data_IF_205771296959
#
_entry.id   IF_205771296959
#
_cell.length_a   1.000
_cell.length_b   1.000
_cell.length_c   1.000
_cell.angle_alpha   90.00
_cell.angle_beta   90.00
_cell.angle_gamma   90.00
#
_symmetry.space_group_name_H-M   'P 1'
#
loop_
_entity.id
_entity.type
_entity.pdbx_description
1 polymer ?
#
# COMPACT_ATOMS: atom_id res chain seq x y z
N UNK A 1 -6.80 9.07 -30.31
CA UNK A 1 -7.28 7.48 -30.81
C UNK A 1 -6.15 6.56 -30.68
N UNK A 2 -5.54 6.11 -29.70
CA UNK A 2 -4.81 4.98 -29.98
C UNK A 2 -5.35 4.36 -30.97
N UNK A 3 -4.37 3.62 -31.86
CA UNK A 3 -4.49 2.55 -32.86
C UNK A 3 -4.67 1.26 -32.25
N UNK A 4 -5.74 0.69 -32.92
CA UNK A 4 -6.20 -0.67 -31.78
C UNK A 4 -5.05 -1.65 -31.79
N UNK A 5 -4.33 -1.73 -33.18
CA UNK A 5 -3.11 -2.45 -33.80
C UNK A 5 -1.70 -2.28 -32.69
N UNK A 6 -1.57 -1.43 -32.25
CA UNK A 6 -0.24 -1.18 -31.08
C UNK A 6 -0.47 -1.45 -29.47
N UNK A 7 -1.75 -2.05 -29.17
CA UNK A 7 -2.22 -2.04 -27.78
C UNK A 7 -1.97 -3.35 -27.76
N UNK A 8 -0.64 -3.15 -26.65
CA UNK A 8 -0.10 -4.43 -26.08
C UNK A 8 -0.89 -5.27 -24.98
N UNK A 9 -0.39 -6.46 -25.40
CA UNK A 9 -1.03 -7.76 -25.09
C UNK A 9 -2.69 -7.73 -25.26
N UNK A 10 -2.96 -7.19 -26.66
CA UNK A 10 -4.27 -7.33 -27.23
C UNK A 10 -5.06 -8.94 -26.88
N UNK A 11 -4.72 -9.26 -27.41
CA UNK A 11 -5.43 -10.63 -27.39
C UNK A 11 -5.57 -11.41 -25.79
N UNK A 12 -4.57 -11.19 -25.10
CA UNK A 12 -4.46 -11.70 -23.98
C UNK A 12 -5.66 -10.48 -22.79
N UNK A 13 -5.45 -9.51 -23.26
CA UNK A 13 -6.62 -8.42 -22.84
C UNK A 13 -8.29 -9.00 -23.00
N UNK A 14 -8.28 -9.03 -24.75
CA UNK A 14 -9.54 -9.52 -24.88
C UNK A 14 -10.06 -10.47 -24.13
N UNK A 15 -9.19 -11.60 -24.15
CA UNK A 15 -10.08 -12.92 -22.93
C UNK A 15 -10.15 -12.72 -21.52
N UNK A 16 -9.42 -11.47 -21.21
CA UNK A 16 -9.75 -11.10 -19.85
C UNK A 16 -11.06 -10.97 -20.00
N UNK A 17 -11.26 -9.43 -20.20
CA UNK A 17 -12.73 -8.74 -20.51
C UNK A 17 -14.09 -9.75 -20.75
N UNK A 18 -13.81 -11.04 -21.57
CA UNK A 18 -14.69 -11.99 -21.70
C UNK A 18 -15.34 -12.19 -20.58
N UNK A 19 -14.77 -11.95 -19.36
CA UNK A 19 -14.94 -12.60 -18.19
C UNK A 19 -15.72 -11.40 -16.68
N UNK A 20 -15.74 -10.09 -17.62
CA UNK A 20 -16.26 -8.95 -17.19
C UNK A 20 -17.60 -8.50 -17.72
N UNK A 21 -18.49 -8.10 -16.82
CA UNK A 21 -19.81 -7.67 -16.74
C UNK A 21 -19.06 -6.11 -18.05
N UNK A 22 -20.48 -6.20 -19.03
CA UNK A 22 -19.75 -5.39 -19.80
C UNK A 22 -20.37 -3.62 -19.20
N UNK A 23 -20.78 -3.74 -17.94
CA UNK A 23 -21.15 -2.49 -17.30
C UNK A 23 -19.83 -1.97 -16.62
N UNK A 24 -18.87 -2.85 -16.46
CA UNK A 24 -18.23 -2.75 -15.10
C UNK A 24 -16.77 -2.45 -15.64
N UNK A 25 -16.48 -0.73 -15.06
CA UNK A 25 -15.03 -0.32 -15.24
C UNK A 25 -14.00 -1.24 -14.79
N UNK A 26 -13.17 -1.52 -15.58
CA UNK A 26 -11.86 -2.77 -15.49
C UNK A 26 -10.66 -1.85 -15.53
N UNK A 27 -9.57 -1.70 -14.65
CA UNK A 27 -7.98 -0.79 -14.86
C UNK A 27 -7.20 -1.86 -15.85
N UNK A 28 -6.87 -1.34 -16.69
CA UNK A 28 -5.93 -2.15 -17.73
C UNK A 28 -4.57 -2.36 -17.43
N UNK A 29 -4.06 -1.24 -16.59
CA UNK A 29 -2.70 -1.01 -16.37
C UNK A 29 -1.75 -1.31 -17.41
N UNK A 30 -1.48 -0.42 -18.26
CA UNK A 30 -0.90 -0.76 -19.62
C UNK A 30 0.69 -0.33 -19.57
N UNK A 31 1.23 0.25 -18.28
CA UNK A 31 2.08 0.61 -17.53
C UNK A 31 3.09 -0.38 -17.00
N UNK A 32 2.03 -1.43 -16.35
CA UNK A 32 2.40 -2.53 -15.36
C UNK A 32 2.52 -3.62 -16.40
N UNK A 33 2.01 -3.89 -17.52
CA UNK A 33 1.72 -5.02 -18.35
C UNK A 33 3.39 -4.68 -19.23
N UNK A 34 3.96 -3.43 -19.94
CA UNK A 34 4.28 -2.84 -20.12
C UNK A 34 6.41 -3.20 -19.22
N UNK A 35 6.01 -2.92 -18.10
CA UNK A 35 6.99 -2.86 -17.07
C UNK A 35 7.31 -4.26 -16.92
N UNK A 36 6.37 -5.53 -16.57
CA UNK A 36 6.72 -6.24 -16.90
C UNK A 36 7.26 -7.26 -17.93
N UNK A 37 7.41 -6.37 -18.90
CA UNK A 37 7.81 -7.36 -20.19
C UNK A 37 9.30 -6.88 -19.99
N UNK A 38 9.77 -5.49 -20.00
CA UNK A 38 10.69 -5.05 -20.04
C UNK A 38 11.33 -5.40 -18.84
N UNK A 39 11.08 -6.34 -17.38
CA UNK A 39 11.54 -6.90 -16.15
C UNK A 39 12.38 -7.77 -17.04
N UNK A 40 11.53 -8.38 -17.52
CA UNK A 40 12.20 -10.05 -18.08
C UNK A 40 13.06 -10.02 -19.11
N UNK A 41 13.22 -9.01 -19.73
CA UNK A 41 13.80 -9.22 -21.20
C UNK A 41 14.99 -8.41 -20.17
N UNK A 42 15.23 -7.57 -19.53
CA UNK A 42 16.28 -6.92 -18.78
C UNK A 42 17.03 -7.39 -17.75
N UNK A 43 16.50 -7.90 -16.81
CA UNK A 43 17.00 -9.23 -15.62
C UNK A 43 18.45 -10.04 -16.13
N UNK A 44 19.14 -10.19 -15.62
CA UNK A 44 20.40 -10.68 -15.84
C UNK A 44 20.30 -12.01 -15.75
N UNK A 45 20.68 -13.46 -15.76
CA UNK A 45 21.15 -14.64 -16.01
C UNK A 45 20.78 -15.15 -14.33
N UNK A 46 21.75 -14.14 -13.32
CA UNK A 46 21.82 -14.58 -11.98
C UNK A 46 21.16 -13.43 -10.95
N UNK A 47 20.14 -12.75 -11.75
CA UNK A 47 19.14 -12.00 -10.77
C UNK A 47 18.23 -12.93 -10.07
N UNK A 48 18.33 -12.27 -8.86
CA UNK A 48 17.45 -13.17 -7.94
C UNK A 48 16.09 -12.50 -8.28
N UNK A 49 15.15 -11.67 -9.10
CA UNK A 49 13.79 -12.47 -9.66
C UNK A 49 13.62 -10.55 -9.74
N UNK A 50 12.69 -9.91 -10.14
CA UNK A 50 11.60 -9.05 -10.06
C UNK A 50 10.81 -8.64 -9.35
N UNK A 51 10.91 -7.72 -8.44
CA UNK A 51 9.65 -7.24 -7.34
C UNK A 51 8.90 -6.04 -7.78
N UNK A 52 7.64 -5.93 -7.54
CA UNK A 52 7.05 -4.90 -7.73
C UNK A 52 5.75 -4.76 -6.64
N UNK A 53 5.55 -3.60 -6.22
CA UNK A 53 4.45 -3.38 -4.99
C UNK A 53 3.32 -2.55 -5.43
N UNK A 54 2.58 -2.78 -5.25
CA UNK A 54 1.60 -1.77 -5.33
C UNK A 54 0.25 -1.98 -4.86
N UNK A 55 -0.73 -0.79 -5.18
CA UNK A 55 -2.36 -1.02 -3.86
C UNK A 55 -3.32 -1.80 -5.28
N UNK A 56 -3.46 -3.14 -5.02
CA UNK A 56 -4.80 -3.40 -6.26
C UNK A 56 -5.34 -4.64 -5.87
N UNK A 57 -6.21 -5.33 -6.45
CA UNK A 57 -7.02 -6.88 -6.00
C UNK A 57 -6.12 -8.08 -6.76
N UNK A 58 -6.26 -8.89 -6.82
CA UNK A 58 -6.34 -10.20 -7.09
C UNK A 58 -7.13 -11.06 -7.20
N UNK A 59 -8.84 -10.60 -6.52
CA UNK A 59 -9.97 -10.73 -6.82
C UNK A 59 -10.49 -10.81 -7.78
N UNK A 60 -10.88 -11.24 -8.93
CA UNK A 60 -11.89 -11.40 -10.22
C UNK A 60 -13.33 -11.28 -9.66
N UNK A 61 -13.88 -11.65 -8.50
CA UNK A 61 -15.25 -10.68 -8.08
C UNK A 61 -15.20 -9.55 -7.87
N UNK A 62 -13.99 -8.54 -6.89
CA UNK A 62 -14.04 -7.76 -6.67
C UNK A 62 -13.63 -6.91 -7.69
N UNK A 63 -12.90 -7.12 -9.26
CA UNK A 63 -12.90 -6.25 -10.47
C UNK A 63 -14.22 -6.58 -11.27
N UNK A 64 -15.18 -7.62 -10.88
CA UNK A 64 -16.49 -7.53 -11.70
C UNK A 64 -17.33 -6.51 -10.62
N UNK A 65 -17.46 -6.25 -9.19
CA UNK A 65 -17.83 -5.30 -8.63
C UNK A 65 -18.40 -4.14 -9.23
N UNK A 66 -19.45 -3.48 -9.71
CA UNK A 66 -19.68 -2.29 -10.28
C UNK A 66 -18.99 -0.92 -8.93
N UNK A 67 -19.29 -1.42 -7.38
CA UNK A 67 -19.46 -0.60 -6.82
C UNK A 67 -17.72 -0.70 -5.99
N UNK A 68 -16.92 -1.79 -6.87
CA UNK A 68 -15.76 -2.01 -6.59
C UNK A 68 -14.96 -0.41 -6.07
N UNK A 69 -13.98 -0.36 -4.75
CA UNK A 69 -13.48 0.44 -4.00
C UNK A 69 -12.20 1.14 -5.59
N UNK A 70 -12.47 1.63 -6.64
CA UNK A 70 -12.02 2.04 -7.47
C UNK A 70 -11.61 3.76 -7.55
N UNK A 71 -12.54 3.95 -6.21
CA UNK A 71 -12.20 5.27 -5.80
C UNK A 71 -12.98 5.41 -4.47
N UNK A 72 -11.97 6.43 -3.64
CA UNK A 72 -12.22 6.57 -2.57
C UNK A 72 -11.24 5.89 -1.19
N UNK A 73 -10.75 6.22 -0.25
CA UNK A 73 -10.87 7.44 0.84
C UNK A 73 -9.63 8.09 1.20
N UNK A 74 -9.77 9.81 1.80
CA UNK A 74 -9.01 10.52 1.91
C UNK A 74 -7.81 10.69 0.95
N UNK A 75 -8.21 12.14 0.24
CA UNK A 75 -7.08 12.56 0.32
C UNK A 75 -5.89 12.97 -0.86
N UNK A 76 -5.89 12.28 -1.53
CA UNK A 76 -4.31 12.24 -2.86
C UNK A 76 -4.25 11.24 -3.69
N UNK A 77 -4.43 11.93 -5.08
CA UNK A 77 -4.06 11.12 -6.74
C UNK A 77 -5.52 10.08 -7.03
N UNK A 78 -5.50 9.92 -8.14
CA UNK A 78 -6.27 8.71 -8.11
C UNK A 78 -5.60 7.90 -8.27
N UNK A 79 -5.17 6.95 -7.42
CA UNK A 79 -4.78 5.47 -7.05
C UNK A 79 -5.37 4.72 -7.93
N UNK A 80 -5.41 4.46 -9.27
CA UNK A 80 -5.71 3.11 -10.26
C UNK A 80 -5.42 2.17 -10.02
N UNK A 81 -6.62 1.39 -9.11
CA UNK A 81 -6.19 -0.24 -8.47
C UNK A 81 -5.09 -0.86 -9.40
N UNK A 82 -4.36 -1.99 -9.05
CA UNK A 82 -3.59 -2.77 -10.08
C UNK A 82 -4.38 -3.80 -10.07
N UNK A 83 -4.73 -4.09 -11.21
CA UNK A 83 -5.37 -5.62 -11.90
C UNK A 83 -4.41 -6.51 -11.72
N UNK A 84 -4.44 -6.79 -10.43
CA UNK A 84 -3.04 -8.26 -10.41
C UNK A 84 -3.38 -9.32 -11.16
N UNK A 85 -5.15 -9.76 -11.02
CA UNK A 85 -5.29 -10.91 -12.19
C UNK A 85 -5.04 -10.63 -13.74
N UNK A 86 -5.18 -9.42 -14.25
CA UNK A 86 -4.76 -9.46 -15.08
C UNK A 86 -3.55 -9.58 -15.46
N UNK A 87 -2.17 -8.68 -14.83
CA UNK A 87 -0.90 -8.85 -14.47
C UNK A 87 -0.37 -10.59 -14.15
N UNK A 88 -1.30 -11.36 -13.68
CA UNK A 88 -1.16 -12.66 -13.83
C UNK A 88 -0.96 -13.22 -15.28
N UNK A 89 -2.73 -13.03 -16.36
CA UNK A 89 -2.70 -13.36 -17.20
C UNK A 89 -1.56 -12.97 -18.17
N UNK A 90 -1.17 -11.76 -18.50
CA UNK A 90 0.20 -11.34 -19.00
C UNK A 90 1.54 -11.81 -18.64
N UNK A 91 1.49 -12.11 -16.93
CA UNK A 91 2.66 -13.16 -16.67
C UNK A 91 2.82 -14.46 -17.45
N UNK A 92 1.83 -14.84 -17.86
CA UNK A 92 1.28 -16.13 -18.33
C UNK A 92 1.79 -16.37 -19.61
N UNK A 93 1.37 -15.23 -20.26
CA UNK A 93 1.37 -14.76 -21.85
C UNK A 93 3.14 -14.42 -21.90
N UNK A 94 3.54 -13.97 -21.18
CA UNK A 94 4.68 -13.86 -21.27
C UNK A 94 5.57 -14.77 -20.71
N UNK A 95 5.22 -16.30 -20.49
CA UNK A 95 6.17 -17.46 -19.87
C UNK A 95 6.89 -17.37 -18.53
N UNK A 96 6.44 -16.48 -17.66
CA UNK A 96 6.58 -16.10 -16.37
C UNK A 96 5.69 -17.24 -15.93
N UNK A 97 6.47 -18.33 -15.21
CA UNK A 97 5.39 -19.33 -14.37
C UNK A 97 6.16 -19.52 -13.20
N UNK A 98 7.02 -18.84 -12.64
CA UNK A 98 7.49 -18.45 -11.12
C UNK A 98 7.01 -17.85 -10.57
N UNK A 99 5.95 -17.21 -10.60
CA UNK A 99 5.24 -15.69 -9.95
C UNK A 99 4.90 -16.16 -8.57
N UNK A 100 4.82 -15.67 -7.81
CA UNK A 100 4.16 -14.95 -6.52
C UNK A 100 3.60 -13.71 -6.52
N UNK A 101 2.01 -13.89 -6.20
CA UNK A 101 1.60 -12.85 -5.96
C UNK A 101 0.96 -12.77 -4.16
N UNK A 102 1.05 -12.00 -3.02
CA UNK A 102 0.77 -12.39 -2.06
C UNK A 102 0.81 -10.40 -1.40
N UNK A 103 0.25 -10.95 -0.23
CA UNK A 103 -0.10 -9.43 0.47
C UNK A 103 1.65 -8.87 0.63
N UNK A 104 1.91 -7.55 0.69
CA UNK A 104 3.00 -6.96 1.34
C UNK A 104 2.87 -7.29 2.57
N UNK A 105 2.07 -7.33 3.22
CA UNK A 105 2.29 -7.43 4.69
C UNK A 105 2.70 -9.01 5.17
N UNK A 106 2.59 -9.61 4.35
CA UNK A 106 2.70 -11.01 4.98
C UNK A 106 4.14 -11.52 4.12
N UNK A 107 4.69 -10.73 3.14
CA UNK A 107 6.19 -10.82 2.30
C UNK A 107 7.05 -9.86 3.68
N UNK A 108 6.13 -8.90 4.27
CA UNK A 108 7.44 -8.10 5.04
C UNK A 108 7.41 -8.53 6.10
N UNK A 109 6.33 -9.72 6.81
CA UNK A 109 6.34 -10.29 7.91
C UNK A 109 6.91 -11.53 8.04
N UNK A 110 6.77 -12.39 6.67
CA UNK A 110 7.57 -13.80 6.80
C UNK A 110 9.35 -12.96 6.70
N UNK A 111 9.58 -12.10 5.83
CA UNK A 111 10.97 -11.67 6.00
C UNK A 111 11.83 -11.18 6.95
N UNK A 112 10.64 -10.26 8.16
CA UNK A 112 11.46 -9.72 9.33
C UNK A 112 10.78 -11.18 10.37
N UNK A 113 9.93 -12.07 9.77
CA UNK A 113 9.51 -13.14 11.07
C UNK A 113 8.85 -12.51 12.32
N UNK A 114 7.95 -11.93 12.11
CA UNK A 114 6.49 -10.92 12.57
C UNK A 114 5.98 -10.71 12.21
N UNK A 115 4.62 -10.18 12.72
CA UNK A 115 3.12 -9.70 12.39
C UNK A 115 3.92 -7.81 12.17
N UNK A 116 3.11 -7.92 10.66
CA UNK A 116 3.29 -5.91 10.53
C UNK A 116 2.10 -5.37 10.33
N UNK A 117 1.98 -4.07 10.47
CA UNK A 117 0.99 -3.63 9.59
C UNK A 117 1.26 -2.08 9.42
N UNK A 118 1.01 -1.45 8.66
CA UNK A 118 1.35 0.00 7.81
C UNK A 118 0.77 0.92 9.14
N UNK A 119 1.17 2.28 9.28
CA UNK A 119 0.63 3.16 9.89
C UNK A 119 -0.69 3.68 9.77
N UNK A 120 -1.28 3.35 8.59
CA UNK A 120 -2.45 3.55 8.08
C UNK A 120 -3.52 2.44 8.34
N UNK A 121 -3.12 1.42 8.80
CA UNK A 121 -3.80 0.11 9.37
C UNK A 121 -4.01 0.68 10.85
N UNK A 122 -2.67 1.26 11.34
CA UNK A 122 -2.59 1.68 12.85
C UNK A 122 -4.11 2.95 13.12
N UNK A 123 -4.04 3.46 12.51
CA UNK A 123 -4.89 4.90 12.09
C UNK A 123 -6.23 4.28 12.11
N UNK A 124 -6.50 3.04 11.24
CA UNK A 124 -7.88 2.66 10.64
C UNK A 124 -8.53 1.65 11.60
N UNK A 125 -7.58 1.23 13.12
CA UNK A 125 -7.98 0.65 14.63
C UNK A 125 -8.04 1.34 15.18
N UNK A 126 -7.85 2.84 15.06
CA UNK A 126 -8.54 4.01 16.58
C UNK A 126 -9.92 4.05 16.28
N UNK A 127 -10.52 4.11 17.66
CA UNK A 127 -11.88 3.49 17.87
C UNK A 127 -12.90 4.48 17.46
N UNK A 128 -12.16 5.47 17.87
CA UNK A 128 -13.18 6.95 17.07
C UNK A 128 -12.22 8.40 16.54
N UNK A 129 -11.89 7.92 15.35
CA UNK A 129 -10.79 8.76 15.03
C UNK A 129 -11.16 10.12 14.93
N UNK A 130 -10.72 11.72 14.65
CA UNK A 130 -11.38 13.09 14.58
C UNK A 130 -12.44 12.47 13.17
N UNK A 131 -13.81 13.19 13.42
CA UNK A 131 -14.12 13.05 12.30
C UNK A 131 -14.57 14.50 11.87
N UNK A 132 -13.70 15.65 12.43
CA UNK A 132 -14.40 16.74 12.28
C UNK A 132 -13.48 17.21 10.97
N UNK A 133 -12.61 18.79 11.32
CA UNK A 133 -11.72 18.97 10.27
C UNK A 133 -10.54 18.17 9.76
N UNK A 134 -10.07 17.93 8.78
CA UNK A 134 -8.99 17.85 8.01
C UNK A 134 -7.62 17.70 8.85
N UNK A 135 -7.34 19.16 9.59
CA UNK A 135 -6.44 19.21 10.37
C UNK A 135 -6.56 18.54 11.86
N UNK A 136 -7.54 17.78 12.46
CA UNK A 136 -7.77 17.35 13.80
C UNK A 136 -7.16 15.87 12.88
N UNK A 137 -7.45 15.44 12.08
CA UNK A 137 -6.74 13.69 11.26
C UNK A 137 -5.08 13.93 11.42
N UNK A 138 -4.37 15.13 10.79
CA UNK A 138 -3.15 15.42 10.61
C UNK A 138 -2.51 15.56 12.09
N UNK A 139 -3.31 16.13 13.06
CA UNK A 139 -2.63 16.26 14.57
C UNK A 139 -2.86 15.13 14.91
N UNK A 140 -3.75 14.25 14.75
CA UNK A 140 -3.81 12.31 14.61
C UNK A 140 -2.54 11.90 14.71
N UNK A 141 -2.64 12.04 13.56
CA UNK A 141 -1.18 11.17 12.83
C UNK A 141 0.03 11.94 13.02
N UNK A 142 0.55 12.93 13.41
CA UNK A 142 1.52 13.30 13.40
C UNK A 142 1.66 12.69 15.43
N UNK A 143 0.90 13.65 16.43
CA UNK A 143 1.12 12.61 17.22
C UNK A 143 1.15 11.19 17.43
N UNK A 144 0.90 10.56 16.48
CA UNK A 144 1.14 9.21 16.37
C UNK A 144 2.52 8.27 16.15
N UNK A 145 2.59 9.06 15.00
CA UNK A 145 4.18 9.33 14.53
C UNK A 145 5.38 9.67 15.96
N UNK A 146 5.58 10.46 16.99
CA UNK A 146 5.56 11.00 17.38
C UNK A 146 5.91 9.84 18.78
N UNK A 147 4.36 8.99 18.67
CA UNK A 147 4.79 8.12 20.06
C UNK A 147 5.45 6.54 19.47
N UNK A 148 5.19 6.75 17.67
CA UNK A 148 5.89 5.53 16.90
C UNK A 148 7.36 5.85 17.26
N UNK A 149 7.78 6.39 16.95
CA UNK A 149 9.49 6.98 16.73
C UNK A 149 10.20 7.08 18.17
N UNK A 150 9.81 6.93 19.10
CA UNK A 150 10.29 6.46 20.32
C UNK A 150 10.49 4.94 20.38
N UNK A 151 10.03 3.92 19.72
CA UNK A 151 10.24 2.57 19.52
C UNK A 151 10.95 2.01 17.94
N UNK A 152 10.25 2.66 16.75
CA UNK A 152 10.53 2.59 15.88
C UNK A 152 12.47 3.25 14.46
N UNK A 153 13.08 2.66 13.97
CA UNK A 153 14.06 2.89 13.93
C UNK A 153 14.26 2.96 12.56
N UNK A 154 14.28 3.59 12.13
CA UNK A 154 14.44 3.29 10.20
C UNK A 154 15.73 3.28 9.78
N UNK A 155 16.08 2.43 9.20
CA UNK A 155 17.50 2.44 8.90
C UNK A 155 17.93 3.36 7.50
N UNK A 156 17.24 4.16 6.81
CA UNK A 156 17.10 5.05 6.11
C UNK A 156 16.95 6.61 6.55
N UNK A 157 18.14 7.70 6.30
CA UNK A 157 17.69 8.70 7.00
C UNK A 157 16.91 9.91 6.29
N UNK A 158 15.89 10.27 6.31
CA UNK A 158 14.69 10.61 5.94
C UNK A 158 14.28 11.56 6.76
N UNK A 159 13.90 12.97 6.69
CA UNK A 159 12.49 13.78 7.47
C UNK A 159 11.73 13.50 6.86
N UNK A 160 10.70 13.28 7.55
CA UNK A 160 9.30 12.86 7.02
C UNK A 160 8.56 14.25 6.08
N UNK A 161 8.40 14.50 4.88
CA UNK A 161 7.29 15.81 4.89
C UNK A 161 6.14 15.13 5.09
N UNK A 162 5.34 16.38 5.57
CA UNK A 162 4.31 16.49 5.88
C UNK A 162 3.44 17.34 6.17
N UNK A 163 2.66 17.51 4.81
CA UNK A 163 1.82 19.02 4.53
C UNK A 163 1.06 18.54 5.37
N UNK A 164 0.05 19.96 6.22
CA UNK A 164 -0.23 20.40 6.77
C UNK A 164 -1.36 20.83 6.14
N UNK A 165 -2.62 20.60 6.22
CA UNK A 165 -4.01 21.03 5.84
C UNK A 165 -4.25 22.46 6.31
N UNK A 166 -4.56 22.75 4.81
CA UNK A 166 -4.46 24.70 4.70
C UNK A 166 -5.92 25.16 5.60
N UNK A 167 -6.41 24.26 6.10
CA UNK A 167 -7.67 24.50 7.09
C UNK A 167 -7.15 24.16 8.37
N UNK A 168 -5.86 24.04 8.59
CA UNK A 168 -5.15 23.92 10.27
C UNK A 168 -5.65 25.82 10.86
N UNK A 169 -5.99 25.77 11.96
CA UNK A 169 -5.94 27.27 12.82
C UNK A 169 -4.63 27.46 12.66
N UNK A 170 -4.53 28.50 12.88
CA UNK A 170 -3.19 29.59 12.96
C UNK A 170 -2.66 29.07 14.16
N UNK A 171 -3.33 29.20 15.26
CA UNK A 171 -2.81 29.02 16.42
C UNK A 171 -2.41 27.75 16.51
N UNK A 172 -2.91 26.32 16.07
CA UNK A 172 -2.39 25.04 15.87
C UNK A 172 -1.23 24.62 15.17
N UNK A 173 -1.39 25.74 13.82
CA UNK A 173 -0.19 25.25 12.78
C UNK A 173 1.05 25.62 13.43
N UNK A 174 1.31 26.61 14.14
CA UNK A 174 2.81 26.27 14.84
C UNK A 174 3.40 25.17 15.41
N UNK A 175 2.67 24.75 16.15
CA UNK A 175 2.89 23.53 17.11
C UNK A 175 3.07 22.65 16.50
N UNK A 176 2.65 22.23 15.36
CA UNK A 176 2.25 20.91 14.32
C UNK A 176 3.48 21.21 13.54
N UNK A 177 3.67 22.16 13.23
CA UNK A 177 4.89 22.31 12.33
C UNK A 177 6.77 22.35 12.88
N UNK A 178 6.28 22.61 13.97
CA UNK A 178 7.77 22.50 14.99
C UNK A 178 7.84 20.87 15.50
N UNK A 179 6.70 19.97 15.55
CA UNK A 179 6.56 18.74 15.53
C UNK A 179 6.58 17.79 15.01
N UNK A 180 6.60 18.09 13.41
CA UNK A 180 6.69 17.94 12.30
C UNK A 180 8.36 18.40 11.94
N UNK A 181 9.14 19.24 12.07
CA UNK A 181 10.52 19.30 12.15
C UNK A 181 11.39 18.87 13.71
N UNK A 182 10.71 18.07 14.63
CA UNK A 182 11.48 17.77 15.60
C UNK A 182 11.44 16.31 15.40
N UNK A 183 10.39 15.84 14.47
CA UNK A 183 10.26 14.29 14.26
C UNK A 183 11.90 13.66 13.80
N UNK A 184 12.54 12.60 14.20
CA UNK A 184 13.94 12.21 14.27
C UNK A 184 14.17 11.47 12.78
N UNK A 185 15.08 11.92 11.81
CA UNK A 185 15.04 11.67 10.22
C UNK A 185 15.25 10.17 10.18
N UNK A 186 15.16 9.04 11.16
CA UNK A 186 15.38 7.42 11.97
C UNK A 186 13.72 7.19 11.98
N UNK A 187 13.02 8.09 12.25
CA UNK A 187 11.46 7.77 12.43
C UNK A 187 10.98 6.97 11.21
N UNK A 188 9.39 6.76 11.72
CA UNK A 188 8.77 6.36 10.84
C UNK A 188 8.41 7.19 8.92
N UNK A 189 9.28 6.85 8.49
CA UNK A 189 9.42 7.74 7.23
C UNK A 189 8.35 8.44 6.50
N UNK A 190 6.97 7.28 6.18
CA UNK A 190 5.86 8.09 5.72
C UNK A 190 4.55 6.92 6.26
N UNK A 191 3.24 6.95 6.18
CA UNK A 191 2.33 6.64 6.32
C UNK A 191 2.02 5.15 6.06
N UNK A 192 2.27 4.76 4.86
CA UNK A 192 2.89 3.19 3.92
C UNK A 192 3.89 2.31 5.17
N UNK A 193 4.19 2.85 5.68
CA UNK A 193 5.80 2.34 6.21
C UNK A 193 5.05 0.84 7.40
N UNK A 194 6.09 0.16 7.36
CA UNK A 194 5.45 -0.96 7.86
C UNK A 194 6.46 -1.20 9.46
N UNK A 195 5.24 -1.52 10.44
CA UNK A 195 5.49 -1.30 11.88
C UNK A 195 5.61 -2.89 12.18
N UNK A 196 6.72 -2.89 13.46
CA UNK A 196 6.53 -4.18 13.70
C UNK A 196 5.70 -4.51 14.58
N UNK A 197 5.34 -5.67 14.98
CA UNK A 197 4.25 -5.94 16.79
C UNK A 197 4.84 -5.03 18.12
N UNK A 198 6.19 -5.81 17.66
CA UNK A 198 7.41 -5.45 18.93
C UNK A 198 7.42 -3.89 19.05
N UNK A 199 7.53 -3.44 18.03
CA UNK A 199 7.41 -1.69 18.27
C UNK A 199 5.95 -1.49 18.24
N UNK A 200 4.73 -1.72 18.06
CA UNK A 200 3.37 -1.07 18.48
C UNK A 200 3.70 -1.60 20.05
N UNK A 201 3.65 -2.74 20.52
CA UNK A 201 3.08 -3.15 21.84
C UNK A 201 4.19 -2.08 22.78
N UNK A 202 5.46 -2.14 22.19
CA UNK A 202 6.67 -0.86 23.00
C UNK A 202 6.19 0.82 23.28
N UNK A 203 5.48 1.04 21.66
CA UNK A 203 4.66 2.29 22.07
C UNK A 203 3.12 2.39 22.67
N UNK A 204 2.95 1.37 22.50
CA UNK A 204 1.25 1.33 23.32
C UNK A 204 1.08 2.21 24.40
N UNK A 205 2.21 2.72 25.60
CA UNK A 205 1.28 3.70 26.70
C UNK A 205 1.49 4.76 26.08
N UNK A 206 1.78 4.99 25.43
CA UNK A 206 1.53 6.40 24.40
C UNK A 206 0.70 6.45 22.98
N UNK A 207 -0.12 5.53 22.70
CA UNK A 207 -0.39 4.96 21.43
C UNK A 207 -1.90 5.48 22.20
N UNK A 208 -2.32 4.82 23.85
CA UNK A 208 -3.03 4.47 24.86
C UNK A 208 -3.75 5.99 25.35
N UNK A 209 -2.65 6.80 25.32
CA UNK A 209 -2.70 8.68 25.68
C UNK A 209 -3.60 8.99 24.61
N UNK A 210 -3.34 8.50 23.11
CA UNK A 210 -4.07 9.32 21.80
C UNK A 210 -4.99 8.32 21.78
N UNK A 211 -5.63 7.98 22.73
CA UNK A 211 -7.20 6.94 22.62
C UNK A 211 -7.06 5.79 21.78
N UNK A 212 -6.06 4.82 21.58
CA UNK A 212 -6.19 3.49 20.46
C UNK A 212 -6.54 2.42 21.99
N UNK A 213 -6.89 1.44 21.62
CA UNK A 213 -7.13 0.59 22.08
C UNK A 213 -6.38 -0.74 21.46
N UNK A 214 -5.61 -1.74 22.25
CA UNK A 214 -5.39 -3.08 22.78
C UNK A 214 -5.83 -3.82 21.77
N UNK A 215 -7.34 -4.36 21.91
CA UNK A 215 -7.73 -5.41 20.99
C UNK A 215 -8.54 -4.63 19.55
N UNK A 216 -8.70 -3.76 19.65
CA UNK A 216 -8.27 -2.75 17.91
C UNK A 216 -7.30 -3.43 17.16
N UNK A 217 -6.13 -2.99 18.11
CA UNK A 217 -5.20 -3.29 17.51
C UNK A 217 -4.46 -4.20 17.03
N UNK A 218 -4.97 -5.34 18.22
CA UNK A 218 -4.76 -6.97 18.30
C UNK A 218 -5.55 -7.19 16.52
N UNK A 219 -6.79 -6.67 16.64
CA UNK A 219 -7.92 -7.27 15.80
C UNK A 219 -7.14 -6.72 14.16
N UNK A 220 -6.21 -5.46 14.06
CA UNK A 220 -5.51 -5.24 13.08
C UNK A 220 -4.59 -6.24 12.61
N UNK A 221 -4.18 -6.52 13.16
CA UNK A 221 -2.94 -7.59 13.12
C UNK A 221 -3.03 -8.77 12.76
N UNK A 222 -4.34 -9.54 12.65
CA UNK A 222 -5.08 -10.61 12.97
C UNK A 222 -6.11 -10.57 11.42
N UNK A 223 -6.17 -9.36 11.14
CA UNK A 223 -6.88 -9.13 9.82
C UNK A 223 -6.82 -10.15 8.67
N UNK A 224 -7.62 -10.61 7.93
CA UNK A 224 -7.30 -11.35 6.69
C UNK A 224 -7.10 -10.22 5.74
N UNK A 225 -6.64 -10.48 4.73
CA UNK A 225 -5.76 -9.63 3.25
C UNK A 225 -7.62 -8.96 2.60
N UNK A 226 -7.29 -8.15 2.55
CA UNK A 226 -8.66 -7.20 2.17
C UNK A 226 -8.88 -6.88 0.74
N UNK A 227 -10.01 -6.58 0.08
CA UNK A 227 -10.78 -6.97 -1.25
C UNK A 227 -9.46 -6.37 -2.63
N UNK A 228 -9.24 -4.91 -1.67
CA UNK A 228 -8.18 -3.71 -2.12
C UNK A 228 -6.89 -3.76 -0.90
N UNK A 229 -5.99 -4.67 -1.61
CA UNK A 229 -4.61 -4.10 -0.72
C UNK A 229 -3.39 -4.29 -1.37
N UNK A 230 -2.18 -3.49 -0.49
CA UNK A 230 -1.02 -3.47 -0.85
C UNK A 230 -0.22 -5.49 -1.65
N UNK A 231 -0.11 -4.99 -2.72
CA UNK A 231 0.66 -6.25 -3.52
C UNK A 231 1.79 -6.55 -3.52
N UNK A 232 2.79 -7.83 -2.79
CA UNK A 232 4.05 -7.55 -3.59
C UNK A 232 3.44 -9.04 -4.77
N UNK A 233 4.17 -8.46 -5.96
CA UNK A 233 4.32 -9.12 -7.06
C UNK A 233 5.56 -9.74 -7.86
N UNK A 234 6.34 -11.01 -7.67
CA UNK A 234 7.87 -11.40 -8.02
C UNK A 234 7.77 -11.55 -8.88
N UNK A 235 8.17 -12.36 -9.43
CA UNK A 235 9.04 -13.46 -10.67
C UNK A 235 10.48 -13.88 -10.59
N UNK A 236 11.15 -14.92 -10.26
CA UNK A 236 12.02 -15.04 -10.41
C UNK A 236 12.93 -15.09 -11.84
N UNK A 237 14.37 -15.36 -12.11
CA UNK A 237 14.68 -15.62 -13.77
C UNK A 237 14.88 -17.51 -13.55
N UNK A 238 14.13 -18.11 -13.95
CA UNK A 238 14.06 -19.70 -14.40
C UNK A 238 15.33 -19.99 -14.47
N UNK A 239 16.23 -20.26 -13.85
CA UNK A 239 17.51 -21.30 -14.13
C UNK A 239 17.54 -22.00 -15.82
N UNK A 240 17.91 -21.32 -16.88
CA UNK A 240 17.83 -21.48 -18.16
C UNK A 240 18.12 -23.16 -18.73
#
# INVERSE_FOLDING_TARGET
PIETKDFPFRRTVAEFLKQIDEEVLVPYNVGACQSLKEAKRLLAPNAIGFSGFDAGTVDPQVLNDPEKPCYTVQGGQFSFMVNFQLMQNVAKHLNIHTGVIESQRDFVGRSLSTNVITLMDLLASHPSPPEGQAWQLDALILRTLEALNRTYRSPYQRHIEFPLSESTPAHERTGLENLVQSLPPQGVPDTIAYLTESEIWKAMPDLEKLGYDSEGIKGMLELPLQPVDYIHMFFAVKDS
#
